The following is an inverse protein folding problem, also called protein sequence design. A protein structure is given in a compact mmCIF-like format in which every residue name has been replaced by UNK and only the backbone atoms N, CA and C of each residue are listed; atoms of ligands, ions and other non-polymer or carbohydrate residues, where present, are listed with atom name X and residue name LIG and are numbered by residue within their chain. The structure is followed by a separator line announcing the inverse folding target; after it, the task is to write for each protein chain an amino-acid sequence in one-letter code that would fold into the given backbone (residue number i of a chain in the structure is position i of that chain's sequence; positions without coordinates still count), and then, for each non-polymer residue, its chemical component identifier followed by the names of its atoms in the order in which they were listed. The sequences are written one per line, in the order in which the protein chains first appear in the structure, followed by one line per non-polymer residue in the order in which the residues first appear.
data_IF_714034706553
#
_entry.id   IF_714034706553
#
_cell.length_a   1.000
_cell.length_b   1.000
_cell.length_c   1.000
_cell.angle_alpha   90.00
_cell.angle_beta   90.00
_cell.angle_gamma   90.00
#
_symmetry.space_group_name_H-M   'P 1'
#
loop_
_entity.id
_entity.type
_entity.pdbx_description
1 polymer ?
#
# COMPACT_ATOMS: atom_id res chain seq x y z
N UNK A 1 -26.17 9.10 -8.86
CA UNK A 1 -25.73 9.69 -7.65
C UNK A 1 -25.16 8.04 -6.61
N UNK A 2 -26.05 7.01 -6.43
CA UNK A 2 -25.75 6.17 -6.01
C UNK A 2 -24.65 5.04 -6.45
N UNK A 3 -24.35 5.20 -7.90
CA UNK A 3 -23.18 4.53 -8.14
C UNK A 3 -22.05 4.83 -7.83
N UNK A 4 -21.73 6.03 -7.38
CA UNK A 4 -20.45 6.80 -7.49
C UNK A 4 -20.20 6.83 -5.72
N UNK A 5 -21.24 6.51 -4.77
CA UNK A 5 -20.73 6.41 -3.53
C UNK A 5 -20.60 4.98 -3.16
N UNK A 6 -21.27 3.90 -4.29
CA UNK A 6 -20.53 2.81 -4.23
C UNK A 6 -19.45 1.84 -4.37
N UNK A 7 -18.88 2.72 -5.57
CA UNK A 7 -17.23 2.67 -5.50
C UNK A 7 -16.67 3.26 -4.82
N UNK A 8 -16.79 4.26 -4.59
CA UNK A 8 -16.13 5.06 -3.33
C UNK A 8 -16.15 4.27 -2.54
N UNK A 9 -17.13 3.61 -1.69
CA UNK A 9 -17.37 2.77 0.05
C UNK A 9 -16.43 1.38 -0.32
N UNK A 10 -16.75 0.66 -1.48
CA UNK A 10 -15.98 -0.32 -1.84
C UNK A 10 -14.24 0.19 -1.43
N UNK A 11 -13.91 0.81 -2.82
CA UNK A 11 -12.57 1.16 -2.69
C UNK A 11 -12.04 1.62 -0.66
N UNK A 12 -12.65 2.19 -0.10
CA UNK A 12 -11.97 2.22 1.41
C UNK A 12 -12.09 1.22 1.70
N UNK A 13 -13.29 0.03 2.09
CA UNK A 13 -13.10 -1.29 3.23
C UNK A 13 -12.13 -2.19 2.44
N UNK A 14 -11.70 -2.03 0.88
CA UNK A 14 -11.06 -3.18 0.28
C UNK A 14 -9.47 -2.21 0.54
N UNK A 15 -9.09 -0.85 0.43
CA UNK A 15 -7.91 -0.24 0.82
C UNK A 15 -7.68 -0.70 2.33
N UNK A 16 -8.69 -0.15 3.38
CA UNK A 16 -8.39 -0.67 5.12
C UNK A 16 -8.05 -1.96 5.46
N UNK A 17 -8.41 -3.09 4.63
CA UNK A 17 -8.72 -4.39 4.87
C UNK A 17 -6.86 -4.76 4.49
N UNK A 18 -6.23 -4.38 3.19
CA UNK A 18 -4.59 -4.62 2.49
C UNK A 18 -4.02 -3.45 3.37
N UNK A 19 -4.27 -2.46 3.64
CA UNK A 19 -3.54 -1.15 4.50
C UNK A 19 -3.14 -2.20 5.81
N UNK A 20 -4.31 -2.68 6.75
CA UNK A 20 -4.48 -3.10 7.94
C UNK A 20 -3.38 -4.67 7.86
N UNK A 21 -3.85 -5.28 6.92
CA UNK A 21 -3.17 -6.80 6.30
C UNK A 21 -1.73 -6.56 6.19
N UNK A 22 -1.37 -5.57 5.34
CA UNK A 22 -0.04 -5.15 5.33
C UNK A 22 0.58 -5.13 6.60
N UNK A 23 0.18 -4.10 7.22
CA UNK A 23 1.03 -3.99 8.87
C UNK A 23 1.10 -5.74 9.61
N UNK A 24 0.02 -6.28 9.80
CA UNK A 24 0.22 -7.43 10.82
C UNK A 24 1.34 -8.66 9.70
N UNK A 25 1.15 -8.31 8.31
CA UNK A 25 1.68 -9.13 7.61
C UNK A 25 3.11 -9.36 7.22
N UNK A 26 3.74 -7.84 6.98
CA UNK A 26 5.19 -7.30 6.82
C UNK A 26 5.96 -6.55 7.20
N UNK A 27 4.80 -5.76 7.96
CA UNK A 27 5.67 -4.51 8.68
C UNK A 27 5.78 -4.85 9.90
N UNK A 28 5.40 -5.63 10.37
CA UNK A 28 5.60 -6.12 11.74
C UNK A 28 6.77 -7.14 11.50
N UNK A 29 7.02 -8.21 10.96
CA UNK A 29 8.21 -8.97 10.67
C UNK A 29 9.38 -7.97 10.00
N UNK A 30 9.36 -7.17 8.97
CA UNK A 30 10.17 -6.86 8.88
C UNK A 30 10.75 -5.61 9.71
N UNK A 31 10.02 -4.95 10.92
CA UNK A 31 10.67 -4.38 11.81
C UNK A 31 11.02 -5.24 12.98
N UNK A 32 10.51 -6.35 13.06
CA UNK A 32 10.90 -6.84 14.05
C UNK A 32 12.23 -7.87 13.70
N UNK A 33 12.34 -7.81 12.52
CA UNK A 33 13.99 -8.23 12.39
C UNK A 33 14.93 -7.31 12.47
N UNK A 34 14.21 -5.97 12.20
CA UNK A 34 15.22 -4.73 11.77
C UNK A 34 15.73 -4.81 13.65
N UNK A 35 15.08 -4.95 14.38
CA UNK A 35 15.22 -4.64 15.90
C UNK A 35 14.23 -2.97 16.07
N UNK A 36 13.45 -2.39 15.19
CA UNK A 36 12.36 -1.69 14.85
C UNK A 36 11.36 -1.97 15.50
N UNK A 37 10.87 -1.07 16.81
CA UNK A 37 9.66 -1.14 17.51
C UNK A 37 8.33 -0.52 16.76
N UNK A 38 7.11 -1.35 16.31
CA UNK A 38 6.00 -0.27 15.68
C UNK A 38 5.46 -0.65 17.09
N UNK A 39 4.47 0.43 17.22
CA UNK A 39 3.13 0.40 17.96
C UNK A 39 1.93 0.46 16.74
N UNK A 40 1.51 -0.88 16.80
CA UNK A 40 -0.07 -1.22 15.92
C UNK A 40 -0.68 -1.03 16.09
N UNK A 41 -1.06 -0.12 17.53
CA UNK A 41 -2.98 0.31 17.75
C UNK A 41 -2.53 1.75 17.01
N UNK A 42 -1.54 2.19 17.55
CA UNK A 42 -1.42 3.76 16.99
C UNK A 42 -1.18 3.82 15.20
N UNK A 43 -0.31 3.08 14.90
CA UNK A 43 -0.53 2.80 13.18
C UNK A 43 -2.09 2.61 12.61
N UNK A 44 -2.55 1.75 13.20
CA UNK A 44 -4.35 1.08 12.75
C UNK A 44 -5.11 2.38 13.14
N UNK A 45 -4.93 3.56 14.47
CA UNK A 45 -5.76 4.38 14.65
C UNK A 45 -5.17 5.57 13.73
N UNK A 46 -3.96 5.65 12.92
CA UNK A 46 -3.72 7.08 11.59
C UNK A 46 -4.50 6.30 10.35
N UNK A 47 -4.32 4.89 10.26
CA UNK A 47 -4.97 4.08 8.39
C UNK A 47 -6.55 4.61 9.07
N UNK A 48 -7.09 4.80 10.22
CA UNK A 48 -8.85 4.65 10.09
C UNK A 48 -8.82 5.97 9.88
N UNK A 49 -7.49 6.91 10.49
CA UNK A 49 -8.19 8.54 10.94
C UNK A 49 -8.00 8.87 9.51
N UNK A 50 -6.86 8.62 8.66
CA UNK A 50 -6.61 8.80 7.03
C UNK A 50 -7.93 8.07 6.24
N UNK A 51 -8.36 7.20 6.04
CA UNK A 51 -9.69 6.57 6.06
C UNK A 51 -11.33 7.25 5.82
N UNK A 52 -11.12 7.79 7.23
CA UNK A 52 -12.59 8.59 7.59
C UNK A 52 -12.34 10.09 7.15
N UNK A 53 -11.18 10.25 7.06
CA UNK A 53 -10.76 12.06 6.83
C UNK A 53 -10.41 12.22 5.46
N UNK A 54 -9.73 10.96 4.76
CA UNK A 54 -9.10 11.32 3.16
C UNK A 54 -10.13 11.19 1.97
N UNK A 55 -11.51 10.91 2.51
CA UNK A 55 -12.12 10.62 1.31
C UNK A 55 -12.05 11.32 0.03
N UNK A 56 -11.72 12.90 0.45
CA UNK A 56 -11.40 13.87 -0.17
C UNK A 56 -10.20 13.92 -1.52
N UNK A 57 -8.95 13.09 -0.61
CA UNK A 57 -7.45 13.37 -1.32
C UNK A 57 -6.91 11.91 -1.71
N UNK A 58 -6.96 11.90 -3.17
CA UNK A 58 -6.11 11.13 -4.09
C UNK A 58 -4.96 10.81 -3.26
N UNK A 59 -4.58 9.58 -3.31
CA UNK A 59 -3.22 8.78 -2.65
C UNK A 59 -2.41 9.04 -4.02
N UNK A 60 -0.97 9.58 -3.67
CA UNK A 60 0.31 10.50 -4.30
C UNK A 60 0.45 8.95 -5.59
N UNK A 61 0.39 8.39 -5.06
CA UNK A 61 1.42 6.72 -6.09
C UNK A 61 -0.12 6.50 -6.99
N UNK A 62 -1.78 7.21 -6.45
CA UNK A 62 -2.48 6.57 -7.63
C UNK A 62 -2.44 7.66 -8.47
N UNK A 63 -2.15 8.91 -8.17
CA UNK A 63 -2.50 9.96 -8.90
C UNK A 63 -1.64 10.35 -9.65
N UNK A 64 -0.42 9.77 -9.52
CA UNK A 64 0.95 9.54 -10.27
C UNK A 64 0.58 8.31 -11.49
N UNK A 65 0.49 7.23 -11.04
CA UNK A 65 0.02 6.58 -12.06
C UNK A 65 -1.31 6.89 -12.92
N UNK A 66 -2.37 7.53 -12.65
CA UNK A 66 -3.32 8.55 -13.72
C UNK A 66 -2.30 9.51 -14.36
N UNK A 67 -1.66 10.07 -14.20
CA UNK A 67 -0.85 11.17 -14.50
C UNK A 67 0.01 10.57 -15.48
N UNK A 68 0.72 9.25 -15.80
CA UNK A 68 1.96 8.50 -15.91
C UNK A 68 2.88 8.97 -15.87
N UNK A 69 3.21 8.82 -14.48
CA UNK A 69 4.54 9.61 -14.08
C UNK A 69 5.11 8.25 -12.86
N UNK A 70 6.60 8.51 -12.56
CA UNK A 70 7.15 7.53 -12.28
C UNK A 70 6.07 7.45 -10.84
N UNK A 71 6.10 6.58 -9.89
CA UNK A 71 5.53 6.28 -8.54
C UNK A 71 6.96 5.75 -7.77
N UNK A 72 6.73 6.35 -6.22
CA UNK A 72 7.65 5.96 -5.36
C UNK A 72 7.19 4.36 -4.99
N UNK A 73 6.51 3.49 -5.80
CA UNK A 73 6.85 1.41 -5.71
C UNK A 73 8.25 1.12 -5.47
N UNK A 74 8.94 1.52 -6.28
CA UNK A 74 10.23 1.38 -5.41
C UNK A 74 10.96 1.73 -4.27
N UNK A 75 10.38 3.12 -3.78
CA UNK A 75 11.40 3.42 -2.76
C UNK A 75 10.56 2.90 -1.39
N UNK A 76 9.12 2.17 -1.99
CA UNK A 76 8.34 1.99 -0.44
C UNK A 76 8.39 0.53 -0.24
N UNK A 77 7.57 -0.05 -1.70
CA UNK A 77 7.66 -1.52 -0.78
C UNK A 77 8.53 -2.35 -2.00
N UNK A 78 9.08 -1.87 -2.80
CA UNK A 78 10.06 -3.03 -3.72
C UNK A 78 11.24 -3.10 -2.71
N UNK A 79 11.35 -1.81 -1.80
CA UNK A 79 12.59 -1.33 -0.82
C UNK A 79 12.04 -2.56 0.20
N UNK A 80 11.43 -3.20 0.89
CA UNK A 80 10.90 -3.74 1.78
C UNK A 80 11.10 -5.55 1.38
N UNK A 81 10.86 -5.64 -0.06
CA UNK A 81 11.10 -6.51 -0.50
C UNK A 81 12.48 -6.93 -0.73
N UNK A 82 13.47 -5.98 -1.36
CA UNK A 82 14.46 -6.41 -1.59
C UNK A 82 15.11 -6.39 0.05
N UNK A 83 15.01 -5.88 1.04
CA UNK A 83 15.62 -6.16 2.77
C UNK A 83 15.59 -7.51 3.27
N UNK A 84 14.01 -8.11 2.95
CA UNK A 84 13.86 -9.32 3.13
C UNK A 84 14.50 -10.50 2.60
N UNK A 85 14.54 -9.92 0.95
CA UNK A 85 15.06 -11.17 0.65
C UNK A 85 16.34 -11.80 0.71
N UNK A 86 17.33 -11.13 1.38
CA UNK A 86 18.29 -11.55 1.99
C UNK A 86 18.31 -12.23 3.00
N UNK A 87 17.00 -12.29 4.02
CA UNK A 87 16.87 -12.59 5.33
C UNK A 87 15.68 -13.70 5.32
N UNK A 88 15.43 -14.48 3.74
CA UNK A 88 14.17 -15.30 3.72
C UNK A 88 13.12 -15.19 4.30
N UNK A 89 12.64 -13.60 4.61
CA UNK A 89 11.38 -13.08 5.45
C UNK A 89 9.86 -13.24 4.88
N UNK A 90 9.06 -13.15 5.08
CA UNK A 90 7.54 -13.49 4.49
C UNK A 90 7.10 -11.96 4.40
N UNK A 91 7.05 -11.63 3.27
CA UNK A 91 5.90 -10.32 3.00
C UNK A 91 5.04 -10.45 1.74
N UNK A 92 4.00 -11.22 2.30
CA UNK A 92 3.58 -11.38 1.11
C UNK A 92 2.54 -10.60 0.61
N UNK A 93 2.25 -9.35 1.31
CA UNK A 93 0.99 -8.58 0.18
C UNK A 93 1.91 -7.41 -0.35
N UNK A 94 3.14 -6.85 -0.10
CA UNK A 94 4.21 -5.81 -0.88
C UNK A 94 4.74 -6.62 -1.85
N UNK A 95 5.18 -8.25 -1.83
CA UNK A 95 5.41 -9.18 -3.10
C UNK A 95 4.30 -9.15 -3.64
N UNK A 96 3.18 -9.04 -3.31
CA UNK A 96 2.17 -9.43 -4.69
C UNK A 96 1.54 -7.48 -5.17
N UNK A 97 1.57 -6.57 -4.56
CA UNK A 97 1.39 -5.10 -4.89
C UNK A 97 2.39 -4.76 -6.01
N UNK A 98 3.40 -4.50 -5.63
CA UNK A 98 4.84 -4.26 -6.24
C UNK A 98 4.76 -4.69 -7.37
N UNK A 99 4.77 -5.81 -8.04
CA UNK A 99 4.31 -6.65 -9.59
C UNK A 99 3.35 -5.60 -10.34
N UNK A 100 2.59 -5.68 -9.48
CA UNK A 100 0.55 -5.08 -9.80
C UNK A 100 0.61 -3.62 -10.36
N UNK A 101 1.40 -3.38 -9.38
CA UNK A 101 1.97 -1.42 -9.21
C UNK A 101 2.66 -1.03 -10.81
N UNK A 102 4.03 -2.22 -10.89
CA UNK A 102 5.12 -2.01 -11.64
C UNK A 102 4.12 -2.50 -13.76
N UNK A 103 3.14 -3.37 -13.39
CA UNK A 103 2.23 -3.37 -14.31
C UNK A 103 1.63 -2.81 -14.84
N UNK A 104 0.94 -2.23 -14.14
CA UNK A 104 0.05 -1.21 -14.39
C UNK A 104 0.53 0.04 -15.03
N UNK A 105 1.55 0.81 -14.73
CA UNK A 105 2.92 1.33 -15.55
C UNK A 105 2.96 0.97 -16.84
N UNK A 106 3.20 -0.59 -16.75
CA UNK A 106 3.60 -1.12 -18.21
C UNK A 106 2.42 -0.91 -19.01
N UNK A 107 1.65 -0.95 -18.85
CA UNK A 107 -0.03 -0.87 -19.60
C UNK A 107 -0.12 0.17 -19.94
N UNK A 108 -0.39 1.55 -19.17
CA UNK A 108 -0.38 2.78 -19.39
C UNK A 108 0.71 3.57 -20.20
N UNK A 109 2.04 2.90 -20.26
CA UNK A 109 2.73 3.63 -21.53
C UNK A 109 2.39 3.17 -22.77
N UNK A 110 1.80 2.25 -22.94
CA UNK A 110 1.40 1.46 -24.27
C UNK A 110 0.01 1.66 -24.86
N UNK A 111 -0.38 2.87 -24.30
CA UNK A 111 -1.94 3.32 -24.65
C UNK A 111 -1.75 4.71 -24.95
#
# INVERSE_FOLDING_TARGET
MAHIEYKIRLNSEFSSTIAIGRVDRDSLVVASASGVSIDKARIFAKINDALAHHRVREPSMLRDLRAVRPTEIETINSAIVQVVEAQDLPVPIDRTITPLVRLTRGVVEQV
#
